data_IF_066995059384
#
_entry.id   IF_066995059384
#
_cell.length_a   1.000
_cell.length_b   1.000
_cell.length_c   1.000
_cell.angle_alpha   90.00
_cell.angle_beta   90.00
_cell.angle_gamma   90.00
#
_symmetry.space_group_name_H-M   'P 1'
#
loop_
_entity.id
_entity.type
_entity.pdbx_description
1 polymer ?
#
# COMPACT_ATOMS: atom_id res chain seq x y z
N UNK A 1 27.96 10.42 -11.70
CA UNK A 1 26.89 10.13 -12.45
C UNK A 1 26.80 8.47 -12.52
N UNK A 2 26.91 7.76 -11.58
CA UNK A 2 26.63 6.18 -11.42
C UNK A 2 24.66 6.20 -10.52
N UNK A 3 23.98 7.33 -9.85
CA UNK A 3 23.02 7.36 -9.67
C UNK A 3 21.67 7.67 -10.83
N UNK A 4 22.19 8.05 -11.84
CA UNK A 4 21.24 8.21 -13.10
C UNK A 4 20.96 6.66 -13.64
N UNK A 5 22.11 6.23 -13.66
CA UNK A 5 21.76 4.43 -14.20
C UNK A 5 21.04 3.35 -13.22
N UNK A 6 21.50 3.59 -11.79
CA UNK A 6 20.41 3.16 -10.94
C UNK A 6 19.15 3.44 -11.05
N UNK A 7 18.96 4.69 -10.66
CA UNK A 7 17.63 5.02 -10.96
C UNK A 7 16.75 4.48 -11.94
N UNK A 8 17.18 5.18 -12.91
CA UNK A 8 16.97 4.53 -14.22
C UNK A 8 16.63 3.37 -14.69
N UNK A 9 17.14 2.24 -13.88
CA UNK A 9 16.97 0.66 -14.19
C UNK A 9 15.68 0.48 -13.30
N UNK A 10 15.58 0.80 -12.13
CA UNK A 10 14.20 0.83 -10.81
C UNK A 10 12.98 1.13 -11.47
N UNK A 11 13.40 2.31 -12.20
CA UNK A 11 12.15 2.97 -12.48
C UNK A 11 11.57 1.53 -14.22
N UNK A 12 12.78 1.33 -14.92
CA UNK A 12 11.86 0.29 -15.89
C UNK A 12 11.76 -0.75 -15.00
N UNK A 13 12.34 -1.27 -14.31
CA UNK A 13 11.91 -2.66 -13.66
C UNK A 13 9.94 -2.25 -13.05
N UNK A 14 9.93 -0.98 -12.25
CA UNK A 14 9.07 -0.55 -11.66
C UNK A 14 7.81 -0.79 -12.59
N UNK A 15 8.00 -0.08 -13.67
CA UNK A 15 6.92 -0.27 -15.11
C UNK A 15 6.56 -1.39 -15.74
N UNK A 16 8.15 -2.60 -15.48
CA UNK A 16 7.79 -3.31 -16.25
C UNK A 16 6.97 -4.34 -14.95
N UNK A 17 6.94 -4.31 -13.70
CA UNK A 17 6.19 -4.78 -12.51
C UNK A 17 4.66 -4.42 -12.97
N UNK A 18 4.56 -2.96 -12.78
CA UNK A 18 3.06 -2.63 -12.81
C UNK A 18 2.34 -2.87 -14.94
N UNK A 19 3.09 -3.16 -15.37
CA UNK A 19 2.42 -3.73 -16.77
C UNK A 19 2.16 -5.39 -16.35
N UNK A 20 2.91 -5.96 -15.61
CA UNK A 20 3.11 -7.25 -16.05
C UNK A 20 1.63 -7.50 -14.82
N UNK A 21 1.36 -6.57 -13.56
CA UNK A 21 0.46 -6.87 -12.76
C UNK A 21 -1.19 -6.19 -13.29
N UNK A 22 -1.14 -4.99 -14.00
CA UNK A 22 -2.17 -4.39 -14.48
C UNK A 22 -2.26 -4.06 -15.34
N UNK A 23 -1.51 -4.51 -16.25
CA UNK A 23 -1.66 -4.00 -17.87
C UNK A 23 -1.08 -2.57 -18.37
N UNK A 24 -0.45 -2.25 -17.31
CA UNK A 24 -0.41 -0.64 -17.59
C UNK A 24 1.05 0.04 -17.43
N UNK A 25 1.72 0.64 -17.61
CA UNK A 25 3.18 1.23 -16.87
C UNK A 25 2.14 2.58 -16.33
N UNK A 26 1.19 2.80 -16.21
CA UNK A 26 0.80 4.14 -15.98
C UNK A 26 0.02 4.01 -14.66
N UNK A 27 -0.50 2.74 -14.07
CA UNK A 27 -1.45 2.68 -13.30
C UNK A 27 -1.19 3.51 -11.82
N UNK A 28 -0.63 3.90 -11.41
CA UNK A 28 -0.27 5.18 -10.46
C UNK A 28 -0.38 6.36 -10.72
N UNK A 29 -0.84 6.71 -11.66
CA UNK A 29 -1.01 7.88 -12.05
C UNK A 29 -2.69 8.34 -12.69
N UNK A 30 -3.03 6.57 -13.20
CA UNK A 30 -4.45 6.51 -13.45
C UNK A 30 -5.39 6.26 -12.32
N UNK A 31 -4.76 6.03 -11.33
CA UNK A 31 -5.63 5.02 -9.94
C UNK A 31 -5.29 7.28 -9.04
N UNK A 32 -4.46 7.78 -9.46
CA UNK A 32 -4.77 9.56 -8.39
C UNK A 32 -5.34 10.01 -9.10
N UNK A 33 -5.71 10.03 -10.49
CA UNK A 33 -6.06 11.04 -11.43
C UNK A 33 -7.89 10.16 -11.23
N UNK A 34 -8.13 9.01 -11.12
CA UNK A 34 -9.61 8.73 -10.49
C UNK A 34 -9.76 8.74 -9.34
N UNK A 35 -9.34 9.14 -8.02
CA UNK A 35 -9.35 9.34 -6.82
C UNK A 35 -9.53 10.37 -7.01
N UNK A 36 -9.07 11.86 -7.64
CA UNK A 36 -9.21 13.19 -7.57
C UNK A 36 -10.04 13.28 -8.28
N UNK A 37 -11.02 12.77 -9.60
CA UNK A 37 -12.01 12.86 -10.33
C UNK A 37 -13.40 12.60 -9.38
N UNK A 38 -13.16 11.19 -8.75
CA UNK A 38 -14.48 10.83 -7.67
C UNK A 38 -14.37 12.22 -6.49
N UNK A 39 -13.36 12.18 -5.81
CA UNK A 39 -13.37 13.56 -5.04
C UNK A 39 -14.09 14.93 -5.49
N UNK A 40 -13.39 15.22 -6.23
CA UNK A 40 -14.04 16.81 -6.61
C UNK A 40 -15.88 16.44 -7.05
N UNK A 41 -16.22 15.23 -8.05
CA UNK A 41 -17.69 14.68 -8.00
C UNK A 41 -18.40 15.04 -6.81
N UNK A 42 -17.58 13.98 -6.01
CA UNK A 42 -18.83 14.35 -5.00
C UNK A 42 -18.48 15.17 -3.73
N UNK A 43 -17.48 15.83 -3.74
CA UNK A 43 -16.92 17.13 -3.03
C UNK A 43 -18.63 18.35 -3.87
N UNK A 44 -18.48 18.44 -4.89
CA UNK A 44 -19.70 18.88 -5.47
C UNK A 44 -21.41 18.60 -5.11
N UNK A 45 -20.97 17.91 -4.72
CA UNK A 45 -22.71 17.57 -4.59
C UNK A 45 -23.20 17.04 -3.13
N UNK A 46 -22.19 16.83 -2.25
CA UNK A 46 -22.45 16.37 -0.83
C UNK A 46 -21.70 17.07 0.24
N UNK A 47 -22.10 17.96 0.80
CA UNK A 47 -21.41 18.81 2.45
C UNK A 47 -20.66 17.40 3.15
N UNK A 48 -19.79 17.21 3.55
CA UNK A 48 -18.77 16.43 4.38
C UNK A 48 -18.24 16.26 5.33
N UNK A 49 -18.80 16.12 6.74
CA UNK A 49 -18.00 15.99 7.79
C UNK A 49 -16.45 15.19 7.92
N UNK A 50 -16.20 14.38 7.24
CA UNK A 50 -14.97 13.25 7.19
C UNK A 50 -15.19 12.41 7.72
N UNK A 51 -14.96 11.15 7.73
CA UNK A 51 -15.24 9.77 8.15
C UNK A 51 -13.68 9.54 9.33
N UNK A 52 -12.79 10.16 9.05
CA UNK A 52 -11.29 9.76 9.72
C UNK A 52 -10.95 11.26 10.54
N UNK A 53 -10.09 10.74 11.96
CA UNK A 53 -9.94 12.00 12.75
C UNK A 53 -9.21 13.00 11.64
N UNK A 54 -8.25 13.01 10.78
CA UNK A 54 -7.93 13.54 10.28
C UNK A 54 -8.61 14.17 9.00
N UNK A 55 -9.43 14.14 8.56
CA UNK A 55 -10.80 14.33 7.70
C UNK A 55 -11.69 15.21 8.65
N UNK A 56 -11.29 15.37 9.84
CA UNK A 56 -12.38 16.06 10.71
C UNK A 56 -11.24 17.20 11.06
N UNK A 57 -10.76 17.81 10.62
CA UNK A 57 -9.35 18.41 11.60
C UNK A 57 -10.13 19.88 11.12
N UNK A 58 -9.61 21.07 11.78
CA UNK A 58 -10.20 22.47 11.87
C UNK A 58 -9.16 23.24 10.31
N UNK A 59 -10.25 23.52 9.73
CA UNK A 59 -9.93 24.63 8.60
C UNK A 59 -9.25 23.70 7.36
N UNK A 60 -9.46 21.96 7.21
CA UNK A 60 -9.97 21.26 6.06
C UNK A 60 -11.66 21.98 5.07
N UNK A 61 -11.05 22.29 3.91
CA UNK A 61 -12.25 22.08 3.06
C UNK A 61 -12.90 20.87 2.42
N UNK A 62 -14.33 21.00 2.56
CA UNK A 62 -15.25 19.84 1.78
C UNK A 62 -14.57 19.14 0.85
N UNK A 63 -13.56 19.67 0.14
CA UNK A 63 -13.15 19.07 -0.94
C UNK A 63 -11.92 18.15 -0.57
N UNK A 64 -10.79 18.18 0.58
CA UNK A 64 -10.00 18.12 0.86
C UNK A 64 -10.62 16.95 1.71
N UNK A 65 -11.65 17.10 2.47
CA UNK A 65 -12.21 15.78 3.23
C UNK A 65 -11.93 14.88 2.81
N UNK A 66 -13.57 15.16 1.13
CA UNK A 66 -13.84 13.62 0.69
C UNK A 66 -12.30 13.26 -0.10
N UNK A 67 -11.28 14.32 -0.55
CA UNK A 67 -10.38 13.54 -0.81
C UNK A 67 -9.40 12.48 -0.53
N UNK A 68 -9.17 13.03 1.18
CA UNK A 68 -9.02 12.21 1.94
C UNK A 68 -9.68 10.82 2.15
N UNK A 69 -10.55 10.85 2.65
CA UNK A 69 -11.55 9.78 2.83
C UNK A 69 -11.46 8.71 1.43
N UNK A 70 -11.94 9.19 0.28
CA UNK A 70 -11.57 8.39 -0.84
C UNK A 70 -10.43 7.48 -1.16
N UNK A 71 -9.42 8.60 -0.55
CA UNK A 71 -7.99 8.28 -0.86
C UNK A 71 -7.74 6.72 0.20
N UNK A 72 -7.84 7.27 1.65
CA UNK A 72 -7.68 6.26 2.67
C UNK A 72 -8.64 4.93 1.97
N UNK A 73 -9.96 4.89 1.70
CA UNK A 73 -11.13 3.76 1.45
C UNK A 73 -10.25 2.94 0.16
N UNK A 74 -10.12 3.44 -1.36
CA UNK A 74 -9.26 3.32 -2.00
C UNK A 74 -7.94 2.85 -1.97
N UNK A 75 -7.41 3.19 -0.50
CA UNK A 75 -5.86 2.25 -0.04
C UNK A 75 -6.58 1.09 0.00
N UNK A 76 -7.31 1.03 0.66
CA UNK A 76 -7.41 -0.37 1.53
C UNK A 76 -7.85 -1.25 0.31
N UNK A 77 -8.91 -1.17 -0.50
CA UNK A 77 -9.50 -1.87 -1.64
C UNK A 77 -8.02 -2.10 -2.20
N UNK A 78 -7.34 -1.44 -2.62
CA UNK A 78 -6.03 -1.39 -3.84
C UNK A 78 -5.13 -2.18 -3.51
N UNK A 79 -4.94 -2.45 -1.90
CA UNK A 79 -4.33 -3.60 -1.26
C UNK A 79 -4.81 -4.93 -2.12
N UNK A 80 -5.93 -5.12 -1.25
CA UNK A 80 -6.59 -6.64 -1.78
C UNK A 80 -6.44 -6.90 -2.94
N UNK A 81 -6.86 -5.82 -4.11
CA UNK A 81 -6.53 -5.90 -5.19
C UNK A 81 -5.04 -6.52 -6.10
N UNK A 82 -4.06 -5.40 -5.41
CA UNK A 82 -2.71 -6.39 -5.27
C UNK A 82 -2.86 -7.33 -4.78
N UNK A 83 -2.69 -7.67 -3.76
CA UNK A 83 -2.47 -9.17 -3.12
C UNK A 83 -3.40 -10.21 -4.48
N UNK A 84 -4.27 -10.30 -4.59
CA UNK A 84 -5.05 -11.32 -5.44
C UNK A 84 -4.26 -11.07 -6.96
N UNK A 85 -3.82 -9.98 -7.36
CA UNK A 85 -3.25 -10.08 -8.59
C UNK A 85 -1.67 -10.85 -8.57
N UNK A 86 -1.11 -11.04 -7.42
CA UNK A 86 -0.06 -11.30 -6.87
C UNK A 86 -0.27 -13.15 -6.64
N UNK A 87 -1.54 -13.04 -6.25
CA UNK A 87 -1.58 -14.51 -6.12
C UNK A 87 -2.16 -15.26 -7.38
N UNK A 88 -2.95 -14.40 -8.30
CA UNK A 88 -2.62 -15.08 -9.57
C UNK A 88 -1.52 -15.33 -10.40
N UNK A 89 -0.58 -14.23 -10.05
CA UNK A 89 0.67 -14.24 -11.00
C UNK A 89 1.98 -15.54 -10.19
N UNK A 90 1.45 -15.96 -9.07
CA UNK A 90 2.43 -16.34 -8.33
C UNK A 90 3.04 -17.90 -9.22
N UNK A 91 2.54 -18.35 -9.94
CA UNK A 91 3.00 -19.75 -10.41
C UNK A 91 3.61 -19.30 -11.72
N UNK A 92 3.39 -18.04 -12.49
CA UNK A 92 4.23 -17.50 -13.24
C UNK A 92 6.18 -17.09 -13.07
N UNK A 93 6.98 -18.26 -13.76
CA UNK A 93 8.17 -18.40 -13.42
C UNK A 93 9.00 -16.55 -13.64
N UNK A 94 7.98 -16.11 -14.83
CA UNK A 94 8.82 -14.90 -15.25
C UNK A 94 8.61 -13.70 -14.58
N UNK A 95 7.14 -13.19 -14.10
CA UNK A 95 6.64 -12.81 -13.14
C UNK A 95 7.44 -13.03 -11.80
N UNK A 96 8.21 -14.23 -11.23
CA UNK A 96 8.46 -14.28 -9.82
C UNK A 96 9.83 -14.10 -10.08
N UNK A 97 10.49 -13.58 -11.20
CA UNK A 97 11.98 -13.48 -11.15
C UNK A 97 11.85 -11.71 -11.23
N UNK A 98 11.30 -11.05 -12.05
CA UNK A 98 11.31 -9.75 -12.17
C UNK A 98 10.31 -9.38 -10.70
N UNK A 99 9.21 -9.94 -10.29
CA UNK A 99 9.16 -9.32 -8.78
C UNK A 99 10.15 -9.31 -7.65
N UNK A 100 10.89 -10.28 -7.51
CA UNK A 100 12.11 -10.58 -7.18
C UNK A 100 13.06 -9.72 -7.79
N UNK A 101 13.83 -9.43 -8.59
CA UNK A 101 14.77 -8.48 -8.96
C UNK A 101 14.08 -7.06 -8.67
N UNK A 102 12.93 -6.31 -8.61
CA UNK A 102 12.06 -5.20 -8.36
C UNK A 102 12.11 -5.00 -6.55
N UNK A 103 11.96 -6.36 -5.78
CA UNK A 103 12.08 -6.21 -5.01
C UNK A 103 13.27 -6.09 -4.34
N UNK A 104 14.22 -7.06 -4.79
CA UNK A 104 15.62 -6.48 -4.37
C UNK A 104 16.38 -5.02 -4.67
N UNK A 105 16.01 -4.14 -5.68
CA UNK A 105 16.39 -3.20 -6.09
C UNK A 105 15.67 -2.01 -4.64
N UNK A 106 14.45 -1.86 -4.58
CA UNK A 106 14.09 -1.66 -3.42
C UNK A 106 14.29 -1.73 -1.90
N UNK A 107 14.58 -2.54 -1.89
CA UNK A 107 15.52 -3.12 -0.59
C UNK A 107 16.86 -2.47 -0.69
N UNK A 108 17.93 -2.76 -1.41
CA UNK A 108 19.01 -1.87 -1.70
C UNK A 108 18.97 -0.40 -1.55
N UNK A 109 18.06 0.39 -2.07
CA UNK A 109 17.72 1.42 -2.10
C UNK A 109 17.63 2.47 -0.49
N UNK A 110 16.30 0.90 0.00
CA UNK A 110 16.15 1.20 1.64
C UNK A 110 17.46 1.50 2.70
N UNK A 111 18.11 0.25 2.16
CA UNK A 111 19.18 -0.11 2.89
C UNK A 111 20.50 1.14 2.66
N UNK A 112 20.42 2.11 1.61
CA UNK A 112 21.74 2.83 1.66
C UNK A 112 20.59 4.03 2.06
N UNK A 113 19.35 4.33 2.15
CA UNK A 113 18.75 5.56 2.96
C UNK A 113 19.07 5.12 4.28
N UNK A 114 19.01 4.43 4.89
CA UNK A 114 19.57 3.49 6.85
C UNK A 114 20.69 4.14 6.60
N UNK A 115 21.77 3.71 5.91
CA UNK A 115 23.32 3.93 6.00
C UNK A 115 23.79 5.38 5.81
N UNK A 116 22.60 6.13 5.06
CA UNK A 116 23.19 7.38 5.19
C UNK A 116 22.48 8.40 6.68
N UNK A 117 21.22 8.02 7.15
CA UNK A 117 20.63 8.49 7.97
C UNK A 117 21.43 8.15 8.92
N UNK A 118 22.01 6.72 9.50
CA UNK A 118 22.84 6.55 10.42
C UNK A 118 23.95 6.99 10.64
N UNK A 119 24.77 7.51 8.83
CA UNK A 119 25.88 7.99 9.19
C UNK A 119 25.82 9.62 9.93
N UNK A 120 24.65 10.22 9.47
CA UNK A 120 23.94 11.37 10.22
C UNK A 120 23.52 11.98 11.46
N UNK A 121 23.76 10.09 12.57
CA UNK A 121 23.27 10.28 13.63
C UNK A 121 22.15 10.89 14.23
N UNK A 122 21.09 10.22 13.06
CA UNK A 122 19.67 10.62 13.03
C UNK A 122 18.83 8.94 13.79
N UNK A 123 18.00 9.32 14.92
CA UNK A 123 17.44 8.19 15.04
C UNK A 123 16.51 7.65 14.08
N UNK A 124 16.98 6.55 13.31
CA UNK A 124 16.99 5.83 12.19
C UNK A 124 15.15 4.83 12.05
N UNK A 125 14.67 5.12 13.23
CA UNK A 125 13.67 4.33 13.11
C UNK A 125 12.51 5.31 12.77
N UNK A 126 12.50 6.77 13.37
CA UNK A 126 11.57 7.67 13.70
C UNK A 126 11.37 7.73 12.21
N UNK A 127 12.91 8.33 11.57
CA UNK A 127 12.76 9.10 10.21
C UNK A 127 12.24 8.17 9.02
N UNK A 128 12.25 7.32 8.90
CA UNK A 128 10.96 6.26 8.16
C UNK A 128 9.66 6.26 8.42
N UNK A 129 8.91 7.47 8.17
CA UNK A 129 7.43 7.96 8.31
C UNK A 129 6.63 6.64 8.02
N UNK A 130 7.25 5.70 6.73
CA UNK A 130 6.45 4.91 5.67
C UNK A 130 6.03 3.64 6.76
N UNK A 131 7.82 3.23 7.71
CA UNK A 131 7.85 1.54 8.27
C UNK A 131 6.98 2.01 9.38
N UNK A 132 6.66 3.27 10.24
CA UNK A 132 5.91 3.66 11.34
C UNK A 132 4.04 3.13 10.60
N UNK A 133 4.00 3.91 9.62
CA UNK A 133 2.83 3.79 8.42
C UNK A 133 1.98 2.37 8.33
N UNK A 134 3.43 1.37 7.73
CA UNK A 134 3.35 -0.06 7.29
C UNK A 134 2.75 -0.77 8.50
N UNK A 135 3.84 -0.61 9.83
CA UNK A 135 3.62 -0.97 11.25
C UNK A 135 2.32 -1.22 11.48
N UNK A 136 1.91 0.68 11.92
CA UNK A 136 0.43 0.70 12.28
C UNK A 136 -0.87 0.16 11.18
N UNK A 137 -0.54 -0.02 9.77
CA UNK A 137 -1.51 -0.66 8.70
C UNK A 137 -1.62 -2.29 9.31
N UNK A 138 -0.24 -2.76 9.54
CA UNK A 138 -0.32 -3.87 9.55
C UNK A 138 -0.85 -4.59 11.01
N UNK A 139 -0.41 -3.69 12.07
CA UNK A 139 -1.65 -3.67 13.65
C UNK A 139 -2.70 -3.63 13.54
N UNK A 140 -3.13 -2.43 12.80
CA UNK A 140 -4.90 -2.02 12.28
C UNK A 140 -5.19 -3.27 11.20
N UNK A 141 -4.65 -3.64 10.12
CA UNK A 141 -4.98 -5.25 9.75
C UNK A 141 -5.31 -6.22 10.57
N UNK A 142 -4.64 -6.73 11.22
CA UNK A 142 -4.62 -7.61 12.05
C UNK A 142 -5.49 -7.97 13.17
N UNK A 143 -5.69 -6.24 13.86
CA UNK A 143 -6.27 -6.28 15.22
C UNK A 143 -7.95 -6.42 14.43
N UNK A 144 -8.42 -6.01 12.97
CA UNK A 144 -9.30 -6.20 12.00
C UNK A 144 -9.88 -7.31 12.26
N UNK A 145 -9.02 -8.28 11.69
CA UNK A 145 -8.93 -9.70 11.77
C UNK A 145 -9.09 -10.44 12.65
N UNK A 146 -8.65 -10.57 13.72
CA UNK A 146 -9.01 -10.74 15.25
C UNK A 146 -9.92 -10.18 15.94
N UNK A 147 -10.44 -8.73 15.66
CA UNK A 147 -11.81 -8.76 15.82
C UNK A 147 -12.94 -9.54 15.22
N UNK A 148 -12.65 -9.82 13.93
CA UNK A 148 -13.83 -10.57 12.93
C UNK A 148 -13.85 -11.98 13.49
N UNK A 149 -12.63 -12.69 14.12
CA UNK A 149 -12.97 -13.84 14.37
C UNK A 149 -13.26 -14.16 15.35
N UNK A 150 -13.23 -13.32 16.32
CA UNK A 150 -14.18 -13.19 18.17
C UNK A 150 -15.44 -13.17 17.61
N UNK A 151 -15.82 -12.08 16.82
CA UNK A 151 -17.48 -11.90 16.36
C UNK A 151 -18.25 -12.53 15.58
N UNK A 152 -17.48 -13.62 14.67
CA UNK A 152 -18.19 -14.91 13.95
C UNK A 152 -18.04 -16.05 15.08
N UNK A 153 -19.13 -16.25 15.24
CA UNK A 153 -19.24 -17.79 16.02
C UNK A 153 -19.19 -18.38 15.14
N UNK A 154 -18.06 -19.61 15.41
CA UNK A 154 -17.78 -20.65 14.56
C UNK A 154 -19.13 -21.60 14.96
N UNK A 155 -20.24 -21.75 13.98
CA UNK A 155 -21.62 -23.35 13.74
C UNK A 155 -20.69 -23.48 12.67
N UNK A 156 -20.39 -25.08 13.35
CA UNK A 156 -20.57 -26.31 12.84
C UNK A 156 -18.90 -26.14 11.88
N UNK A 157 -17.95 -27.59 12.30
CA UNK A 157 -17.35 -28.09 11.82
C UNK A 157 -17.27 -28.06 10.37
N UNK A 158 -15.99 -27.47 9.94
CA UNK A 158 -15.31 -28.22 8.26
C UNK A 158 -13.50 -28.07 8.28
N UNK A 159 -12.99 -28.87 8.85
CA UNK A 159 -11.08 -28.30 8.62
C UNK A 159 -10.99 -27.33 7.74
N UNK A 160 -10.51 -26.19 8.63
CA UNK A 160 -10.13 -25.17 7.71
C UNK A 160 -9.04 -24.77 8.69
N UNK A 161 -7.65 -26.14 8.14
CA UNK A 161 -5.94 -25.63 8.86
C UNK A 161 -5.71 -24.12 8.38
N UNK A 162 -5.49 -23.41 9.44
CA UNK A 162 -5.16 -22.60 9.19
C UNK A 162 -3.52 -22.81 9.20
N UNK A 163 -2.48 -23.04 8.37
CA UNK A 163 -1.32 -23.04 8.50
C UNK A 163 -0.09 -22.53 9.17
N UNK A 164 -0.98 -21.72 10.09
CA UNK A 164 0.00 -20.81 11.15
C UNK A 164 0.62 -21.95 12.15
N UNK A 165 -0.83 -22.83 12.98
CA UNK A 165 -0.80 -23.49 14.21
C UNK A 165 -0.33 -25.26 14.07
N UNK A 166 0.06 -25.32 13.09
CA UNK A 166 0.61 -27.19 12.61
C UNK A 166 1.74 -27.20 13.33
N UNK A 167 2.22 -26.64 14.36
CA UNK A 167 3.45 -27.51 15.27
C UNK A 167 3.13 -28.66 16.43
#
# INVERSE_FOLDING_TARGET
MKYSNQQALAEEIQASVNKALFGTVHFGKLYASLVVMMSLIVAMFIPHEGLFATSQSTGMTNYHRWLYDVYVISSCITGVVIFLRLQHKKHDVKFRRLWHCATKISAEERFREYQYAQSQSKVTILYSSKILFYAVLLGFTVGVIAMYVWMTPFAGAYKSSFWILAY
#
